data_IF_139811816856
#
_entry.id   IF_139811816856
#
_cell.length_a   1.000
_cell.length_b   1.000
_cell.length_c   1.000
_cell.angle_alpha   90.00
_cell.angle_beta   90.00
_cell.angle_gamma   90.00
#
_symmetry.space_group_name_H-M   'P 1'
#
loop_
_entity.id
_entity.type
_entity.pdbx_description
1 polymer ?
#
# COMPACT_ATOMS: atom_id res chain seq x y z
N UNK A 1 22.62 2.59 -68.15
CA UNK A 1 22.77 3.00 -66.44
C UNK A 1 20.91 3.00 -66.07
N UNK A 2 20.40 3.52 -67.13
CA UNK A 2 18.82 3.76 -67.34
C UNK A 2 17.97 1.94 -66.94
N UNK A 3 18.70 1.12 -67.48
CA UNK A 3 18.37 -0.05 -67.89
C UNK A 3 18.59 -0.86 -66.12
N UNK A 4 19.61 -0.60 -65.96
CA UNK A 4 19.72 -1.36 -64.53
C UNK A 4 18.85 -0.38 -63.38
N UNK A 5 18.54 1.01 -63.37
CA UNK A 5 17.34 1.18 -62.56
C UNK A 5 16.29 0.77 -62.56
N UNK A 6 15.48 0.09 -63.61
CA UNK A 6 14.74 -0.59 -63.66
C UNK A 6 14.82 -1.74 -63.88
N UNK A 7 15.45 -2.62 -63.90
CA UNK A 7 16.23 -4.26 -63.51
C UNK A 7 15.67 -3.98 -61.91
N UNK A 8 16.62 -3.27 -61.35
CA UNK A 8 16.42 -2.97 -59.66
C UNK A 8 15.54 -2.80 -59.12
N UNK A 9 14.19 -1.85 -59.86
CA UNK A 9 13.26 -1.35 -59.66
C UNK A 9 12.06 -2.64 -59.36
N UNK A 10 12.35 -4.11 -60.48
CA UNK A 10 11.11 -4.91 -60.88
C UNK A 10 11.78 -6.12 -59.84
N UNK A 11 13.19 -5.96 -59.64
CA UNK A 11 13.67 -7.32 -58.85
C UNK A 11 13.34 -6.85 -57.18
N UNK A 12 12.84 -5.49 -56.93
CA UNK A 12 12.40 -5.15 -55.42
C UNK A 12 10.75 -5.01 -55.32
N UNK A 13 10.54 -5.14 -56.15
CA UNK A 13 8.87 -5.04 -56.62
C UNK A 13 8.28 -6.47 -56.33
N UNK A 14 9.15 -7.83 -56.85
CA UNK A 14 9.30 -9.28 -56.85
C UNK A 14 9.36 -9.99 -55.61
N UNK A 15 10.69 -9.01 -54.55
CA UNK A 15 10.97 -9.41 -53.43
C UNK A 15 10.05 -8.80 -52.39
N UNK A 16 9.90 -8.03 -52.70
CA UNK A 16 8.43 -7.32 -51.80
C UNK A 16 7.26 -7.86 -51.53
N UNK A 17 6.73 -8.60 -53.08
CA UNK A 17 6.02 -9.29 -53.28
C UNK A 17 6.02 -10.61 -52.00
N UNK A 18 7.04 -10.75 -51.80
CA UNK A 18 7.07 -12.44 -50.69
C UNK A 18 7.41 -12.10 -49.79
N UNK A 19 7.23 -10.72 -49.06
CA UNK A 19 8.06 -10.81 -47.34
C UNK A 19 6.77 -10.62 -47.16
N UNK A 20 6.81 -11.93 -46.24
CA UNK A 20 5.75 -11.72 -45.11
C UNK A 20 5.60 -11.95 -43.39
N UNK A 21 7.02 -11.73 -43.18
CA UNK A 21 7.42 -11.37 -42.04
C UNK A 21 8.51 -10.49 -41.85
N UNK A 22 8.51 -10.08 -40.63
CA UNK A 22 9.85 -9.30 -40.07
C UNK A 22 11.05 -9.47 -40.30
N UNK A 23 11.57 -10.52 -40.19
CA UNK A 23 13.19 -11.07 -40.83
C UNK A 23 13.51 -11.16 -42.12
N UNK A 24 12.06 -11.50 -43.05
CA UNK A 24 12.35 -11.23 -44.03
C UNK A 24 12.40 -9.44 -44.74
N UNK A 25 11.64 -9.11 -44.15
CA UNK A 25 11.94 -7.45 -44.39
C UNK A 25 13.27 -7.41 -43.92
N UNK A 26 13.60 -7.11 -43.22
CA UNK A 26 15.40 -6.98 -42.72
C UNK A 26 16.04 -7.51 -43.20
N UNK A 27 16.17 -8.79 -43.89
CA UNK A 27 16.79 -9.50 -45.32
C UNK A 27 17.05 -8.32 -46.48
N UNK A 28 15.66 -8.42 -47.03
CA UNK A 28 15.16 -7.18 -47.86
C UNK A 28 15.71 -5.73 -47.74
N UNK A 29 15.68 -5.50 -46.66
CA UNK A 29 16.34 -3.90 -46.38
C UNK A 29 17.78 -3.43 -46.25
N UNK A 30 18.29 -4.88 -46.16
CA UNK A 30 19.80 -5.09 -45.97
C UNK A 30 20.23 -5.30 -47.37
N UNK A 31 19.82 -5.68 -48.24
CA UNK A 31 20.15 -6.24 -50.15
C UNK A 31 19.69 -5.11 -50.68
N UNK A 32 18.94 -4.24 -50.42
CA UNK A 32 18.55 -3.61 -51.26
C UNK A 32 19.15 -2.12 -50.86
N UNK A 33 19.20 -1.39 -49.57
CA UNK A 33 19.47 -0.40 -48.67
C UNK A 33 20.24 -0.27 -48.30
N UNK A 34 21.30 -1.44 -48.15
CA UNK A 34 22.85 -1.77 -47.19
C UNK A 34 23.66 -1.09 -48.10
N UNK A 35 25.08 -1.34 -46.89
CA UNK A 35 26.14 -0.56 -47.30
C UNK A 35 26.69 -1.23 -48.74
N UNK A 36 26.13 -2.39 -48.71
CA UNK A 36 26.64 -2.98 -50.25
C UNK A 36 25.04 -3.61 -50.97
N UNK A 37 24.30 -2.61 -50.66
CA UNK A 37 22.94 -3.47 -51.09
C UNK A 37 22.88 -2.67 -53.08
N UNK A 38 21.95 -2.84 -53.38
CA UNK A 38 21.75 -2.60 -54.85
C UNK A 38 21.44 -1.50 -55.11
N UNK A 39 20.81 -0.45 -54.25
CA UNK A 39 20.55 0.71 -54.64
C UNK A 39 21.68 1.68 -54.33
N UNK A 40 22.76 1.33 -53.36
CA UNK A 40 23.69 1.54 -52.55
C UNK A 40 24.88 1.58 -53.69
N UNK A 41 24.84 0.32 -54.87
CA UNK A 41 25.12 0.27 -55.27
C UNK A 41 25.65 1.28 -57.03
N UNK A 42 23.78 1.42 -57.02
CA UNK A 42 23.69 2.63 -58.47
C UNK A 42 24.61 3.66 -57.85
N UNK A 43 24.42 3.85 -56.52
CA UNK A 43 24.65 5.58 -56.45
C UNK A 43 25.97 5.70 -56.86
N UNK A 44 27.13 4.86 -56.11
CA UNK A 44 28.66 4.67 -56.75
C UNK A 44 28.75 4.26 -58.28
N UNK A 45 28.32 3.81 -59.04
CA UNK A 45 28.01 3.86 -60.57
C UNK A 45 27.75 5.44 -61.06
N UNK A 46 26.95 6.00 -60.47
CA UNK A 46 27.21 7.82 -60.87
C UNK A 46 28.52 8.26 -60.75
N UNK A 47 29.66 7.73 -60.41
CA UNK A 47 30.82 7.97 -60.18
C UNK A 47 31.35 8.13 -61.43
N UNK A 48 31.42 7.27 -62.32
CA UNK A 48 31.97 6.93 -64.16
C UNK A 48 30.50 7.44 -64.94
N UNK A 49 29.34 8.43 -64.77
CA UNK A 49 29.00 8.98 -65.41
C UNK A 49 29.00 10.37 -66.02
N UNK A 50 29.39 10.92 -67.07
CA UNK A 50 29.18 12.32 -67.11
C UNK A 50 28.11 13.40 -66.99
N UNK A 51 28.88 14.45 -66.63
CA UNK A 51 28.35 15.44 -65.78
C UNK A 51 26.73 15.60 -65.97
N UNK A 52 26.37 15.26 -67.24
CA UNK A 52 24.72 16.15 -67.66
C UNK A 52 24.00 15.07 -67.70
N UNK A 53 24.36 13.70 -67.58
CA UNK A 53 23.57 12.34 -66.93
C UNK A 53 23.37 12.56 -65.43
N UNK A 54 24.59 12.69 -65.25
CA UNK A 54 24.42 12.64 -63.44
C UNK A 54 23.14 12.63 -62.74
N UNK A 55 22.95 14.01 -63.23
CA UNK A 55 22.07 14.83 -62.12
C UNK A 55 20.56 13.95 -62.67
N UNK A 56 20.08 13.55 -64.01
CA UNK A 56 19.05 13.13 -64.15
C UNK A 56 18.73 11.50 -63.61
N UNK A 57 20.20 11.19 -63.63
CA UNK A 57 20.40 9.76 -62.80
C UNK A 57 20.38 9.51 -61.70
N UNK A 58 20.79 10.37 -60.93
CA UNK A 58 20.87 10.97 -59.49
C UNK A 58 19.48 10.76 -58.71
N UNK A 59 18.71 11.91 -59.48
CA UNK A 59 17.29 11.60 -59.30
C UNK A 59 16.86 11.05 -58.99
N UNK A 60 16.28 10.07 -60.68
CA UNK A 60 15.97 8.78 -60.61
C UNK A 60 16.15 7.78 -59.35
N UNK A 61 17.35 7.70 -59.00
CA UNK A 61 18.06 7.20 -58.16
C UNK A 61 17.24 7.24 -56.68
N UNK A 62 17.16 8.50 -56.25
CA UNK A 62 17.55 8.94 -54.97
C UNK A 62 15.49 8.69 -54.77
N UNK A 63 14.96 9.00 -56.17
CA UNK A 63 12.99 8.80 -55.92
C UNK A 63 12.57 7.31 -55.96
N UNK A 64 13.73 6.26 -56.52
CA UNK A 64 13.65 4.71 -56.51
C UNK A 64 13.64 4.43 -54.88
N UNK A 65 15.08 5.02 -53.95
CA UNK A 65 15.30 5.07 -52.97
C UNK A 65 14.38 5.16 -51.65
N UNK A 66 13.74 6.42 -51.89
CA UNK A 66 12.47 7.00 -51.45
C UNK A 66 11.12 5.97 -50.91
N UNK A 67 11.01 5.79 -52.15
CA UNK A 67 10.15 4.61 -52.88
C UNK A 67 10.32 3.48 -51.61
N UNK A 68 11.39 3.16 -52.18
CA UNK A 68 11.91 1.71 -51.56
C UNK A 68 11.57 1.91 -49.65
N UNK A 69 12.13 3.13 -49.16
CA UNK A 69 12.25 3.20 -47.73
C UNK A 69 10.79 3.63 -47.44
N UNK A 70 9.86 4.03 -48.26
CA UNK A 70 8.37 4.42 -47.73
C UNK A 70 7.66 2.62 -48.05
N UNK A 71 7.63 2.25 -48.77
CA UNK A 71 7.31 0.87 -48.86
C UNK A 71 7.72 0.35 -47.89
N UNK A 72 9.10 0.16 -47.33
CA UNK A 72 9.42 -0.96 -46.39
C UNK A 72 9.04 -0.46 -45.09
N UNK A 73 8.57 0.84 -44.73
CA UNK A 73 7.95 1.69 -43.32
C UNK A 73 6.44 0.85 -43.44
N UNK A 74 6.15 1.27 -44.76
CA UNK A 74 4.66 0.62 -44.68
C UNK A 74 3.86 -1.07 -44.57
N UNK A 75 4.65 -1.21 -44.91
CA UNK A 75 5.02 -3.37 -45.15
C UNK A 75 5.06 -3.21 -43.51
N UNK A 76 6.36 -2.84 -42.86
CA UNK A 76 6.46 -3.00 -41.46
C UNK A 76 5.41 -2.93 -40.67
N UNK A 77 4.81 -1.75 -40.98
CA UNK A 77 3.13 -1.59 -40.39
C UNK A 77 2.41 -2.56 -40.21
N UNK A 78 1.93 -2.86 -41.96
CA UNK A 78 1.32 -3.84 -41.57
C UNK A 78 1.31 -5.32 -41.40
N UNK A 79 2.68 -5.48 -41.45
CA UNK A 79 3.13 -7.27 -41.16
C UNK A 79 2.70 -7.26 -38.92
N UNK A 80 3.27 -6.11 -38.69
CA UNK A 80 3.00 -5.59 -36.89
C UNK A 80 1.52 -5.79 -36.70
N UNK A 81 1.04 -5.05 -37.78
CA UNK A 81 -0.60 -5.04 -37.32
C UNK A 81 -1.09 -6.01 -37.83
N UNK A 82 -0.94 -7.27 -38.53
CA UNK A 82 -1.26 -8.20 -38.98
C UNK A 82 -1.04 -9.55 -37.77
N UNK A 83 0.08 -9.24 -36.63
CA UNK A 83 0.66 -9.66 -35.74
C UNK A 83 -0.31 -9.89 -34.81
N UNK A 84 -0.79 -8.18 -34.31
CA UNK A 84 -1.41 -7.53 -33.16
C UNK A 84 -2.79 -8.30 -33.34
N UNK A 85 -3.47 -8.44 -34.30
CA UNK A 85 -4.44 -8.60 -35.01
C UNK A 85 -4.94 -10.13 -34.66
N UNK A 86 -3.80 -11.49 -34.84
CA UNK A 86 -3.72 -12.59 -34.85
C UNK A 86 -3.34 -12.90 -33.04
N UNK A 87 -2.53 -11.84 -32.67
CA UNK A 87 -2.65 -12.33 -31.11
C UNK A 87 -3.96 -11.87 -30.02
N UNK A 88 -4.50 -10.58 -31.02
CA UNK A 88 -5.70 -10.06 -30.34
C UNK A 88 -7.01 -11.43 -30.38
N UNK A 89 -7.43 -12.21 -31.65
CA UNK A 89 -7.82 -13.37 -32.31
C UNK A 89 -7.46 -14.62 -31.48
N UNK A 90 -6.28 -14.62 -31.00
CA UNK A 90 -5.83 -15.83 -30.28
C UNK A 90 -6.29 -15.86 -28.54
N UNK A 91 -6.30 -14.69 -28.15
CA UNK A 91 -6.27 -14.30 -26.70
C UNK A 91 -7.25 -14.97 -26.54
N UNK A 92 -7.41 -15.82 -25.26
CA UNK A 92 -8.48 -16.37 -24.59
C UNK A 92 -9.54 -15.24 -23.81
N UNK A 93 -10.56 -14.66 -23.92
CA UNK A 93 -11.73 -13.75 -23.90
C UNK A 93 -12.62 -14.11 -22.64
N UNK A 94 -11.85 -13.44 -21.89
CA UNK A 94 -12.09 -13.64 -20.63
C UNK A 94 -13.78 -12.45 -20.46
N UNK A 95 -14.63 -13.68 -20.24
CA UNK A 95 -15.92 -12.78 -19.85
C UNK A 95 -15.29 -11.54 -17.88
N UNK A 96 -15.31 -10.49 -18.36
CA UNK A 96 -15.22 -9.90 -17.10
C UNK A 96 -16.27 -9.46 -16.69
N UNK A 97 -17.61 -10.01 -17.21
CA UNK A 97 -19.02 -9.90 -16.37
C UNK A 97 -18.88 -11.29 -15.56
N UNK A 98 -18.47 -12.45 -15.38
CA UNK A 98 -18.44 -13.51 -15.01
C UNK A 98 -18.84 -13.74 -13.58
N UNK A 99 -19.46 -13.47 -12.79
CA UNK A 99 -19.26 -13.81 -11.36
C UNK A 99 -18.22 -14.34 -10.95
N UNK A 100 -17.26 -13.91 -10.46
CA UNK A 100 -16.39 -14.86 -9.92
C UNK A 100 -16.59 -15.43 -8.78
N UNK A 101 -16.16 -16.37 -8.60
CA UNK A 101 -16.30 -17.43 -7.12
C UNK A 101 -15.64 -15.99 -6.17
N UNK A 102 -16.26 -14.92 -5.60
CA UNK A 102 -15.44 -14.54 -4.36
C UNK A 102 -15.07 -15.55 -3.24
N UNK A 103 -14.41 -15.72 -3.01
CA UNK A 103 -13.92 -16.57 -1.89
C UNK A 103 -13.84 -15.25 -0.76
N UNK A 104 -14.88 -15.20 -0.09
CA UNK A 104 -14.71 -13.95 1.40
C UNK A 104 -14.01 -15.16 2.38
N UNK A 105 -12.72 -13.95 2.54
CA UNK A 105 -11.66 -13.96 3.64
C UNK A 105 -12.22 -13.88 4.63
N UNK A 106 -11.62 -14.64 6.05
CA UNK A 106 -12.45 -14.25 7.11
C UNK A 106 -11.42 -12.64 7.98
N UNK A 107 -11.75 -12.34 8.60
CA UNK A 107 -11.20 -11.18 9.17
C UNK A 107 -10.15 -11.74 10.16
N UNK A 108 -8.94 -11.02 10.44
CA UNK A 108 -8.52 -11.75 11.49
C UNK A 108 -9.00 -11.36 12.90
N UNK A 109 -8.77 -12.09 14.04
CA UNK A 109 -9.61 -12.28 15.27
C UNK A 109 -9.62 -11.15 16.47
N UNK A 110 -7.99 -10.33 16.21
CA UNK A 110 -8.27 -8.84 16.33
C UNK A 110 -9.18 -8.20 15.81
N UNK A 111 -9.26 -7.90 14.10
CA UNK A 111 -9.72 -7.12 13.82
C UNK A 111 -11.59 -6.80 13.87
N UNK A 112 -11.54 -8.49 14.11
CA UNK A 112 -13.20 -8.47 15.11
C UNK A 112 -13.69 -8.16 16.30
N UNK A 113 -12.58 -8.21 17.07
CA UNK A 113 -12.58 -7.57 18.40
C UNK A 113 -12.92 -6.29 18.40
N UNK A 114 -11.62 -5.67 17.44
CA UNK A 114 -11.66 -4.53 17.15
C UNK A 114 -13.09 -3.71 16.89
N UNK A 115 -13.20 -4.08 16.20
CA UNK A 115 -14.81 -3.88 15.09
C UNK A 115 -16.02 -3.74 16.02
N UNK A 116 -15.96 -4.80 16.90
CA UNK A 116 -17.02 -4.87 17.90
C UNK A 116 -17.46 -3.52 19.24
N UNK A 117 -15.52 -3.90 19.75
CA UNK A 117 -15.46 -3.17 20.71
C UNK A 117 -15.64 -1.36 20.26
N UNK A 118 -15.56 -0.83 18.72
CA UNK A 118 -15.91 0.17 17.98
C UNK A 118 -17.10 0.21 18.09
N UNK A 119 -18.01 -0.61 17.57
CA UNK A 119 -19.35 -0.34 17.53
C UNK A 119 -19.84 -0.10 18.79
N UNK A 120 -19.40 -0.33 19.79
CA UNK A 120 -20.06 -0.40 21.22
C UNK A 120 -20.06 1.05 21.71
N UNK A 121 -18.60 1.23 21.53
CA UNK A 121 -18.10 3.54 21.78
C UNK A 121 -18.95 3.81 20.90
N UNK A 122 -19.02 3.35 19.76
CA UNK A 122 -19.92 4.53 18.66
C UNK A 122 -21.21 4.71 19.21
N UNK A 123 -21.87 3.50 19.74
CA UNK A 123 -23.80 3.57 20.00
C UNK A 123 -23.51 4.41 21.79
N UNK A 124 -22.90 4.65 22.41
CA UNK A 124 -22.37 5.48 23.63
C UNK A 124 -21.95 6.94 23.18
N UNK A 125 -21.55 7.00 22.11
CA UNK A 125 -21.44 8.52 21.36
C UNK A 125 -20.00 8.85 21.38
N UNK A 126 -18.88 7.94 21.32
CA UNK A 126 -17.55 8.42 20.69
C UNK A 126 -16.82 8.50 19.67
N UNK A 127 -16.31 8.69 19.38
CA UNK A 127 -15.84 9.26 17.94
C UNK A 127 -14.57 8.30 18.37
N UNK A 128 -14.53 7.60 16.93
CA UNK A 128 -13.13 6.43 16.62
C UNK A 128 -12.42 7.35 15.66
N UNK A 129 -10.64 7.73 16.48
CA UNK A 129 -10.06 8.05 15.74
C UNK A 129 -8.73 6.93 15.40
N UNK A 130 -8.38 6.79 14.23
CA UNK A 130 -6.89 6.61 14.12
C UNK A 130 -5.80 6.69 14.59
N UNK A 131 -4.81 6.16 14.65
CA UNK A 131 -3.28 6.76 15.50
C UNK A 131 -2.11 6.70 14.82
N UNK A 132 -1.33 7.58 14.48
CA UNK A 132 -0.30 6.94 13.66
C UNK A 132 0.67 5.86 14.44
N UNK A 133 1.29 4.75 13.77
CA UNK A 133 2.53 3.88 14.27
C UNK A 133 3.76 4.89 14.54
N UNK A 134 4.12 5.82 14.02
CA UNK A 134 5.35 6.72 13.68
C UNK A 134 4.74 7.75 14.96
N UNK A 135 5.41 8.10 15.77
CA UNK A 135 5.36 9.41 16.83
C UNK A 135 6.42 10.06 17.07
N UNK A 136 6.37 11.20 17.27
CA UNK A 136 7.04 12.24 17.77
C UNK A 136 7.40 12.48 19.31
N UNK A 137 8.70 12.15 19.60
CA UNK A 137 9.23 11.53 20.95
C UNK A 137 8.05 12.20 22.00
N UNK A 138 7.61 13.78 21.71
CA UNK A 138 7.05 14.88 22.60
C UNK A 138 6.04 13.87 22.83
N UNK A 139 5.16 13.82 21.56
CA UNK A 139 3.67 12.99 21.64
C UNK A 139 3.79 11.77 22.52
N UNK A 140 4.70 10.78 21.99
CA UNK A 140 4.84 9.37 22.94
C UNK A 140 4.57 9.26 24.66
N UNK A 141 6.02 10.72 25.26
CA UNK A 141 6.51 10.86 26.37
C UNK A 141 5.75 12.20 27.18
N UNK A 142 6.43 13.27 26.62
CA UNK A 142 6.52 14.63 27.34
C UNK A 142 5.01 14.88 27.16
N UNK A 143 3.98 14.87 26.39
CA UNK A 143 2.51 15.38 26.11
C UNK A 143 1.67 14.46 26.94
N UNK A 144 2.14 13.35 27.36
CA UNK A 144 1.70 12.33 28.53
C UNK A 144 2.43 12.24 29.58
N UNK A 145 2.97 13.38 30.12
CA UNK A 145 3.32 13.05 31.33
C UNK A 145 4.20 12.33 31.80
N UNK A 146 5.13 12.22 30.52
CA UNK A 146 6.49 11.42 31.12
C UNK A 146 7.57 12.15 30.43
N UNK A 147 8.66 13.17 31.51
CA UNK A 147 9.24 13.77 30.89
C UNK A 147 10.90 13.31 30.82
N UNK A 148 12.36 13.87 30.08
CA UNK A 148 12.90 13.20 29.34
C UNK A 148 13.69 12.09 30.63
N UNK A 149 13.87 12.76 32.13
CA UNK A 149 14.07 12.21 33.05
C UNK A 149 12.83 11.36 33.81
N UNK A 150 11.95 11.18 33.51
CA UNK A 150 11.09 10.61 34.32
C UNK A 150 11.77 9.13 33.94
N UNK A 151 11.67 8.17 35.17
CA UNK A 151 12.16 6.81 35.52
C UNK A 151 11.18 5.52 34.50
N UNK A 152 10.22 6.50 33.98
CA UNK A 152 9.34 5.49 33.09
C UNK A 152 9.49 5.23 32.25
N UNK A 153 10.96 6.08 31.38
CA UNK A 153 11.23 6.07 30.04
C UNK A 153 11.71 4.41 30.37
N UNK A 154 12.62 3.90 30.89
CA UNK A 154 13.48 3.27 31.23
C UNK A 154 12.98 2.00 31.39
N UNK A 155 11.50 1.80 31.33
CA UNK A 155 10.83 0.75 31.92
C UNK A 155 10.20 0.19 30.17
N UNK A 156 10.07 1.26 29.46
CA UNK A 156 9.58 1.06 27.76
C UNK A 156 10.53 0.68 26.94
N UNK A 157 11.31 -0.42 26.45
CA UNK A 157 12.06 -0.58 25.18
C UNK A 157 11.38 0.07 24.13
N UNK A 158 12.09 1.23 23.49
CA UNK A 158 11.39 1.73 22.65
C UNK A 158 11.86 1.50 21.23
N UNK A 159 11.48 1.37 20.16
CA UNK A 159 11.86 1.49 18.92
C UNK A 159 12.14 3.08 18.61
N UNK A 160 13.78 3.21 18.11
CA UNK A 160 13.91 4.55 17.82
C UNK A 160 14.14 4.54 15.99
N UNK A 161 13.23 5.60 15.45
CA UNK A 161 13.53 5.90 14.21
C UNK A 161 15.35 6.88 13.95
N UNK A 162 15.95 6.57 12.48
CA UNK A 162 17.03 7.41 12.36
C UNK A 162 16.84 8.83 12.74
N UNK A 163 15.72 9.41 12.57
CA UNK A 163 15.10 10.25 12.12
C UNK A 163 14.83 11.44 13.77
N UNK A 164 14.90 10.28 15.16
CA UNK A 164 14.35 10.33 16.38
C UNK A 164 13.05 10.47 16.68
N UNK A 165 12.19 10.10 15.60
CA UNK A 165 10.78 9.64 16.01
C UNK A 165 10.64 8.42 16.75
N UNK A 166 9.82 7.75 17.14
CA UNK A 166 9.70 6.26 17.50
C UNK A 166 8.47 6.32 16.95
N UNK A 167 8.19 4.23 17.00
CA UNK A 167 7.47 3.32 17.25
C UNK A 167 6.53 3.92 18.35
N UNK A 168 5.32 3.73 18.34
CA UNK A 168 4.22 4.51 19.47
C UNK A 168 4.35 3.22 20.47
N UNK A 169 4.84 3.44 21.91
CA UNK A 169 4.73 2.51 22.82
C UNK A 169 3.49 1.95 23.52
N UNK A 170 2.08 3.10 22.81
CA UNK A 170 1.18 3.18 24.01
C UNK A 170 0.30 4.01 23.06
N UNK A 171 -0.63 3.86 22.58
CA UNK A 171 -2.30 4.65 22.51
C UNK A 171 -1.92 5.77 22.50
N UNK A 172 -1.44 6.07 24.02
CA UNK A 172 -1.33 7.39 24.88
C UNK A 172 -1.19 8.54 23.94
N UNK A 173 -0.03 8.00 23.51
CA UNK A 173 0.29 9.03 22.23
C UNK A 173 -0.32 10.24 20.93
N UNK A 174 -2.05 9.51 21.15
CA UNK A 174 -2.56 10.51 20.29
C UNK A 174 -3.65 11.45 21.18
N UNK A 175 -3.22 11.16 22.64
CA UNK A 175 -4.37 12.10 23.68
C UNK A 175 -4.14 13.56 22.75
N UNK A 176 -3.03 13.87 22.86
CA UNK A 176 -2.40 15.41 22.86
C UNK A 176 -2.92 15.95 21.42
N UNK A 177 -3.16 14.83 20.37
CA UNK A 177 -3.47 15.56 18.54
C UNK A 177 -5.29 15.76 18.90
N UNK A 178 -5.54 14.59 19.43
CA UNK A 178 -6.92 14.07 19.43
C UNK A 178 -7.57 15.28 20.94
N UNK A 179 -6.77 15.90 21.63
CA UNK A 179 -7.68 17.28 22.66
C UNK A 179 -7.29 18.71 21.36
N UNK A 180 -6.48 18.61 20.65
CA UNK A 180 -6.07 20.13 19.98
C UNK A 180 -7.11 19.99 18.96
N UNK A 181 -7.94 18.75 18.44
CA UNK A 181 -8.39 18.83 17.30
C UNK A 181 -10.09 19.13 17.68
N UNK A 182 -10.49 18.30 18.77
CA UNK A 182 -11.50 17.95 19.25
C UNK A 182 -12.09 19.23 20.24
N UNK A 183 -10.73 19.54 20.87
CA UNK A 183 -10.92 20.73 22.24
C UNK A 183 -11.80 19.71 23.01
N UNK A 184 -12.77 20.57 24.06
CA UNK A 184 -13.97 20.14 25.41
C UNK A 184 -14.88 20.88 25.00
N UNK A 185 -16.08 20.21 24.98
CA UNK A 185 -16.49 18.84 25.38
C UNK A 185 -15.77 17.44 24.81
N UNK A 186 -15.24 16.46 24.77
CA UNK A 186 -15.13 15.11 24.04
C UNK A 186 -15.11 14.06 24.48
N UNK A 187 -15.53 13.12 23.32
CA UNK A 187 -15.55 11.08 23.63
C UNK A 187 -14.76 10.55 22.85
N UNK A 188 -13.59 10.16 22.51
CA UNK A 188 -12.58 9.69 21.50
C UNK A 188 -12.45 8.39 22.27
N UNK A 189 -11.83 7.64 21.10
CA UNK A 189 -11.56 6.13 21.33
C UNK A 189 -10.64 5.85 20.19
N UNK A 190 -9.43 5.54 20.39
CA UNK A 190 -8.49 5.51 19.72
C UNK A 190 -7.91 3.95 19.54
N UNK A 191 -7.81 3.23 19.15
CA UNK A 191 -7.65 1.72 19.07
C UNK A 191 -6.28 1.72 17.97
N UNK A 192 -5.03 0.74 18.35
CA UNK A 192 -4.25 1.47 17.53
C UNK A 192 -3.15 -0.17 18.34
N UNK A 193 -2.14 -0.09 17.13
CA UNK A 193 -1.07 -1.16 17.08
C UNK A 193 0.04 -0.58 17.85
N UNK A 194 0.91 -0.90 19.32
CA UNK A 194 1.54 -0.34 19.66
C UNK A 194 2.80 -1.12 19.65
N UNK A 195 4.29 -0.80 19.92
CA UNK A 195 5.14 -1.32 20.07
C UNK A 195 6.53 -1.49 21.09
N UNK A 196 6.87 -2.31 21.31
CA UNK A 196 8.15 -2.44 22.58
C UNK A 196 9.17 -3.23 21.74
N UNK A 197 10.64 -2.94 21.87
CA UNK A 197 11.94 -3.91 22.15
C UNK A 197 11.90 -4.48 23.04
N UNK A 198 11.10 -5.75 23.60
CA UNK A 198 11.12 -6.78 24.71
C UNK A 198 11.90 -7.93 24.18
N UNK A 199 12.03 -9.09 24.62
CA UNK A 199 12.78 -10.10 24.18
C UNK A 199 10.81 -10.78 24.44
N UNK A 200 10.50 -11.66 23.59
CA UNK A 200 9.80 -12.52 22.82
C UNK A 200 9.45 -13.18 24.04
N UNK A 201 8.71 -13.46 24.54
CA UNK A 201 8.34 -14.71 25.57
C UNK A 201 6.51 -14.95 25.52
N UNK A 202 6.29 -16.27 26.51
CA UNK A 202 4.66 -16.52 26.28
C UNK A 202 3.69 -15.24 26.60
N UNK A 203 4.30 -14.12 27.16
CA UNK A 203 3.42 -13.34 27.31
C UNK A 203 3.84 -11.89 26.73
N UNK A 204 4.83 -12.07 26.16
CA UNK A 204 5.58 -10.24 25.87
C UNK A 204 5.82 -10.64 24.20
N UNK A 205 5.07 -9.55 23.43
CA UNK A 205 5.49 -9.61 21.73
C UNK A 205 5.79 -8.39 21.59
N UNK A 206 6.82 -8.40 20.36
CA UNK A 206 7.10 -6.73 20.39
C UNK A 206 5.68 -5.82 19.53
N UNK A 207 5.02 -6.61 19.15
CA UNK A 207 3.77 -6.06 19.02
C UNK A 207 2.52 -6.09 19.24
N UNK A 208 1.59 -5.45 20.13
CA UNK A 208 0.42 -5.70 20.41
C UNK A 208 -0.32 -4.51 20.28
N UNK A 209 -2.17 -4.57 20.54
CA UNK A 209 -2.77 -4.31 20.55
C UNK A 209 -3.32 -3.28 21.75
N UNK A 210 -3.86 -1.63 21.67
CA UNK A 210 -4.45 -1.28 22.27
C UNK A 210 -5.38 -0.43 22.39
N UNK A 211 -6.27 -0.36 23.18
CA UNK A 211 -7.53 0.42 22.65
C UNK A 211 -7.08 1.30 24.07
N UNK A 212 -7.29 2.47 23.56
CA UNK A 212 -7.48 3.59 24.46
C UNK A 212 -8.56 4.97 24.37
N UNK A 213 -9.21 5.04 25.00
CA UNK A 213 -9.98 6.50 25.30
C UNK A 213 -10.27 7.87 26.13
N UNK A 214 -10.57 8.82 25.51
CA UNK A 214 -10.53 9.76 26.30
C UNK A 214 -11.90 10.53 26.66
N UNK A 215 -12.35 11.12 27.44
CA UNK A 215 -13.65 11.84 27.34
C UNK A 215 -13.17 13.03 28.55
N UNK A 216 -13.82 14.05 28.03
CA UNK A 216 -13.50 15.87 28.40
C UNK A 216 -14.71 16.50 28.49
N UNK A 217 -15.21 16.83 29.90
CA UNK A 217 -16.19 17.18 29.85
C UNK A 217 -16.91 18.15 31.31
N UNK A 218 -17.84 18.47 31.59
CA UNK A 218 -18.14 19.14 32.84
C UNK A 218 -18.77 18.04 33.60
N UNK A 219 -18.65 17.76 34.79
CA UNK A 219 -19.79 16.10 35.38
C UNK A 219 -19.03 15.28 34.93
N UNK A 220 -17.66 14.89 34.88
CA UNK A 220 -17.31 13.93 34.74
C UNK A 220 -16.95 12.94 35.78
N UNK A 221 -16.74 11.72 35.88
CA UNK A 221 -16.76 10.92 37.16
C UNK A 221 -15.89 9.25 37.46
N UNK A 222 -15.92 9.25 37.91
CA UNK A 222 -15.36 7.59 38.49
C UNK A 222 -16.72 6.93 37.58
N UNK A 223 -17.76 7.24 38.05
CA UNK A 223 -18.97 6.47 37.54
C UNK A 223 -19.03 5.81 36.14
N UNK A 224 -18.68 7.10 35.68
CA UNK A 224 -18.49 7.21 33.93
C UNK A 224 -18.06 6.23 33.63
N UNK A 225 -16.98 6.13 33.53
CA UNK A 225 -15.69 5.35 33.83
C UNK A 225 -16.28 3.55 33.94
N UNK A 226 -16.60 3.79 34.93
CA UNK A 226 -17.61 1.71 35.53
C UNK A 226 -18.59 2.03 34.23
N UNK A 227 -19.49 2.23 34.22
CA UNK A 227 -20.17 2.27 33.29
C UNK A 227 -19.93 1.97 32.41
N UNK A 228 -19.07 2.46 31.05
CA UNK A 228 -18.30 2.72 30.26
C UNK A 228 -17.51 0.82 29.97
N UNK A 229 -17.12 1.13 30.82
CA UNK A 229 -16.25 -0.32 31.04
C UNK A 229 -17.38 -1.44 31.20
N UNK A 230 -18.09 -1.18 31.88
CA UNK A 230 -19.25 -2.64 32.43
C UNK A 230 -19.86 -3.07 30.76
N UNK A 231 -20.42 -1.78 30.36
CA UNK A 231 -21.24 -1.91 29.22
C UNK A 231 -20.07 -2.37 27.55
N UNK A 232 -19.11 -2.25 27.69
CA UNK A 232 -17.93 -2.07 27.02
C UNK A 232 -17.98 -4.25 26.76
N UNK A 233 -17.30 -4.49 28.08
CA UNK A 233 -17.21 -5.45 28.72
C UNK A 233 -18.23 -6.89 28.24
N UNK A 234 -19.34 -6.09 29.06
CA UNK A 234 -20.98 -6.83 28.61
C UNK A 234 -21.78 -7.21 27.20
N UNK A 235 -21.19 -6.34 26.60
CA UNK A 235 -21.69 -6.56 24.88
C UNK A 235 -20.18 -6.90 24.16
N UNK A 236 -19.18 -7.28 24.72
CA UNK A 236 -18.20 -7.61 23.93
C UNK A 236 -18.27 -9.02 24.23
N UNK A 237 -18.09 -9.38 25.14
CA UNK A 237 -18.51 -10.98 26.03
C UNK A 237 -20.09 -11.51 25.95
N UNK A 238 -20.58 -10.93 25.56
CA UNK A 238 -22.48 -11.09 25.41
C UNK A 238 -23.16 -11.61 26.64
N UNK A 239 -22.40 -11.20 28.07
CA UNK A 239 -22.73 -11.53 29.25
C UNK A 239 -22.44 -10.43 30.31
N UNK A 240 -23.74 -10.54 31.23
CA UNK A 240 -23.01 -9.70 32.54
C UNK A 240 -22.46 -9.52 32.92
N UNK A 241 -21.14 -8.74 33.22
CA UNK A 241 -19.73 -8.53 33.85
C UNK A 241 -20.24 -7.64 34.91
N UNK A 242 -19.65 -8.41 36.14
CA UNK A 242 -19.30 -7.12 36.91
C UNK A 242 -17.93 -6.68 37.23
N UNK A 243 -17.67 -5.46 37.44
CA UNK A 243 -16.84 -4.92 37.11
C UNK A 243 -16.39 -4.28 38.80
N UNK A 244 -15.15 -4.26 39.09
CA UNK A 244 -14.52 -3.89 40.12
C UNK A 244 -13.37 -2.42 39.56
N UNK A 245 -13.39 -1.33 40.67
CA UNK A 245 -12.61 -0.55 40.39
C UNK A 245 -11.33 -1.19 41.47
N UNK A 246 -10.04 -1.13 41.78
CA UNK A 246 -8.91 -0.89 42.50
C UNK A 246 -8.36 0.45 42.30
N UNK A 247 -7.70 0.86 43.33
CA UNK A 247 -6.37 2.23 43.41
C UNK A 247 -5.56 1.48 43.07
N UNK A 248 -5.18 1.90 41.95
CA UNK A 248 -3.22 1.73 41.39
C UNK A 248 -2.44 3.21 41.45
N UNK A 249 -1.14 2.24 41.41
CA UNK A 249 -0.20 3.50 41.03
C UNK A 249 0.57 3.87 39.54
N UNK A 250 0.26 4.71 38.97
CA UNK A 250 1.16 4.91 37.85
C UNK A 250 1.54 6.06 37.95
N UNK A 251 3.03 6.49 37.81
CA UNK A 251 3.88 7.22 38.30
C UNK A 251 3.41 8.74 36.88
N UNK A 252 2.83 8.47 36.03
CA UNK A 252 2.55 9.59 35.56
C UNK A 252 0.99 10.03 35.31
N UNK A 253 0.21 9.40 36.43
CA UNK A 253 -1.28 9.36 36.46
C UNK A 253 -1.40 9.73 38.01
N UNK A 254 -2.52 10.43 37.74
CA UNK A 254 -3.06 10.42 39.72
C UNK A 254 -4.76 11.38 39.62
N UNK A 255 -5.59 11.11 39.74
CA UNK A 255 -6.16 9.35 40.48
C UNK A 255 -6.10 8.29 39.32
N UNK A 256 -5.16 7.52 39.32
CA UNK A 256 -5.35 6.03 38.58
C UNK A 256 -6.24 5.13 39.57
N UNK A 257 -6.81 3.91 38.68
CA UNK A 257 -7.57 2.65 38.49
C UNK A 257 -6.76 1.54 38.25
N UNK A 258 -7.23 0.37 38.69
CA UNK A 258 -6.98 -0.81 37.98
C UNK A 258 -8.49 -1.51 37.97
N UNK A 259 -8.91 -2.00 36.91
CA UNK A 259 -10.54 -2.11 37.07
C UNK A 259 -10.09 -4.10 36.74
N UNK A 260 -10.89 -4.59 38.17
CA UNK A 260 -10.83 -5.99 37.99
C UNK A 260 -12.75 -6.47 37.03
N UNK A 261 -12.88 -7.77 35.93
CA UNK A 261 -13.49 -8.19 35.77
C UNK A 261 -13.91 -9.54 36.23
N UNK A 262 -15.40 -9.89 36.20
CA UNK A 262 -15.55 -11.10 36.59
C UNK A 262 -15.01 -11.91 35.05
N UNK A 263 -14.94 -13.22 35.58
CA UNK A 263 -14.40 -14.18 34.77
C UNK A 263 -15.67 -14.37 33.79
N UNK A 264 -15.63 -13.83 31.97
CA UNK A 264 -16.52 -14.53 30.98
C UNK A 264 -17.28 -15.73 31.10
N UNK A 265 -16.25 -17.01 31.42
CA UNK A 265 -16.64 -18.33 31.79
C UNK A 265 -17.42 -18.89 32.55
N UNK A 266 -16.43 -18.48 33.71
CA UNK A 266 -16.67 -19.37 35.30
C UNK A 266 -17.45 -18.38 36.18
N UNK A 267 -17.71 -17.02 35.66
CA UNK A 267 -18.42 -15.91 36.86
C UNK A 267 -17.31 -15.82 38.48
N UNK A 268 -16.49 -16.27 37.97
CA UNK A 268 -15.42 -16.28 39.03
C UNK A 268 -15.52 -17.45 40.24
N UNK A 269 -16.06 -18.50 39.41
CA UNK A 269 -16.03 -19.46 40.72
C UNK A 269 -15.01 -21.35 40.35
N UNK A 270 -13.88 -20.31 39.74
CA UNK A 270 -12.77 -21.21 39.12
C UNK A 270 -11.93 -21.50 40.40
N UNK A 271 -11.57 -22.51 40.51
CA UNK A 271 -10.65 -22.90 41.66
C UNK A 271 -9.26 -22.36 41.87
N UNK A 272 -9.18 -22.41 40.48
CA UNK A 272 -8.05 -22.22 39.74
C UNK A 272 -7.36 -20.79 40.25
N UNK A 273 -5.93 -20.68 40.75
CA UNK A 273 -5.46 -19.36 40.74
C UNK A 273 -5.91 -18.32 39.77
N UNK A 274 -6.27 -17.09 39.63
CA UNK A 274 -7.31 -16.12 38.77
C UNK A 274 -5.88 -15.41 38.38
N UNK A 275 -5.16 -15.97 38.09
CA UNK A 275 -3.73 -15.22 37.39
C UNK A 275 -3.67 -14.78 36.23
N UNK A 276 -5.42 -15.04 36.04
CA UNK A 276 -5.96 -14.55 34.34
C UNK A 276 -6.95 -13.67 34.21
N UNK A 277 -6.80 -12.49 34.97
CA UNK A 277 -7.29 -11.70 35.15
C UNK A 277 -6.53 -10.67 34.42
N UNK A 278 -6.96 -10.30 32.61
CA UNK A 278 -6.21 -9.26 32.33
C UNK A 278 -6.44 -7.99 33.22
N UNK A 279 -5.27 -7.53 33.74
CA UNK A 279 -5.66 -6.11 34.36
C UNK A 279 -5.70 -5.37 33.51
N UNK A 280 -7.31 -5.09 32.81
CA UNK A 280 -6.98 -3.68 31.98
C UNK A 280 -6.70 -2.26 32.73
N UNK A 281 -5.76 -1.36 32.87
CA UNK A 281 -5.06 -0.52 33.40
C UNK A 281 -6.25 0.67 32.67
N UNK A 282 -6.36 1.35 33.21
CA UNK A 282 -7.19 2.50 33.22
C UNK A 282 -6.81 3.83 34.04
N UNK A 283 -6.41 5.16 33.41
CA UNK A 283 -5.89 6.11 34.42
C UNK A 283 -7.13 7.26 33.88
N UNK A 284 -7.67 7.43 35.15
CA UNK A 284 -8.52 8.87 34.96
C UNK A 284 -7.70 9.56 35.00
N UNK A 285 -7.65 10.79 34.42
CA UNK A 285 -7.09 12.48 34.46
C UNK A 285 -8.22 13.53 35.07
N UNK A 286 -8.66 13.88 35.73
CA UNK A 286 -9.82 14.58 36.45
C UNK A 286 -9.36 16.05 35.85
#
# INVERSE_FOLDING_TARGET
>A
MGDKIIEVSQEYQERASQIESVEQLEQAKVEFLGKKGKITELLQGLRTVTSDLRREMGAKINELKQKVEQDFANKLADIKAKELQREIENSEVYDITMPTNKKSGSLHPITIVQKQVEEVFKSMGFIVEDGNEIETEYNNFEAVNVPKNHPARDMQDTFWLSNGEVLKTQTSAGQNRILRTYGAPCKVIFPGRCFRNENVDASHENTFFQLEGIMVGENISIANLIYFMKEMLSKVFKKDINVRLRPGYFPFTEPSFELDASCPFCGGKAVLPAKMVAGLNFALAV
#
